data_IF_866185412822
#
_entry.id   IF_866185412822
#
_cell.length_a   1.000
_cell.length_b   1.000
_cell.length_c   1.000
_cell.angle_alpha   90.00
_cell.angle_beta   90.00
_cell.angle_gamma   90.00
#
_symmetry.space_group_name_H-M   'P 1'
#
loop_
_entity.id
_entity.type
_entity.pdbx_description
1 polymer ?
#
# COMPACT_ATOMS: atom_id res chain seq x y z
N UNK A 1 18.56 26.73 -23.35
CA UNK A 1 18.37 25.87 -23.59
C UNK A 1 17.22 25.07 -22.33
N UNK A 2 15.50 25.09 -22.52
CA UNK A 2 15.15 24.65 -21.15
C UNK A 2 14.81 23.15 -21.09
N UNK A 3 15.12 23.07 -19.92
CA UNK A 3 15.08 21.91 -20.14
C UNK A 3 13.28 20.96 -19.94
N UNK A 4 12.99 19.99 -20.78
CA UNK A 4 11.26 20.01 -20.85
C UNK A 4 11.38 18.33 -19.40
N UNK A 5 10.88 19.28 -18.08
CA UNK A 5 10.65 18.48 -17.25
C UNK A 5 9.56 17.46 -17.31
N UNK A 6 10.42 16.42 -17.69
CA UNK A 6 9.09 14.84 -18.12
C UNK A 6 8.90 14.71 -16.78
N UNK A 7 7.18 14.61 -16.43
CA UNK A 7 6.30 14.61 -15.26
C UNK A 7 5.97 13.53 -15.75
N UNK A 8 6.99 12.57 -14.50
CA UNK A 8 6.09 11.03 -14.74
C UNK A 8 4.97 11.13 -13.39
N UNK A 9 4.03 10.99 -14.48
CA UNK A 9 2.92 11.41 -14.03
C UNK A 9 2.87 9.13 -12.79
N UNK A 10 2.32 9.98 -11.50
CA UNK A 10 1.89 8.66 -9.99
C UNK A 10 1.13 7.78 -10.90
N UNK A 11 1.37 6.29 -10.98
CA UNK A 11 0.44 5.27 -11.02
C UNK A 11 -0.75 5.31 -9.76
N UNK A 12 -1.64 5.11 -10.53
CA UNK A 12 -2.70 5.08 -9.20
C UNK A 12 -2.55 4.07 -8.41
N UNK A 13 -2.69 4.29 -6.80
CA UNK A 13 -2.45 3.75 -5.83
C UNK A 13 -0.89 3.39 -5.48
N UNK A 14 -0.28 4.24 -5.68
CA UNK A 14 1.16 4.37 -5.24
C UNK A 14 1.15 5.18 -4.13
N UNK A 15 1.89 4.76 -2.86
CA UNK A 15 2.26 5.50 -1.80
C UNK A 15 3.32 5.73 -1.81
N UNK A 16 3.14 7.79 -1.86
CA UNK A 16 4.36 8.29 -1.53
C UNK A 16 5.19 7.94 0.13
N UNK A 17 6.67 8.00 -0.64
CA UNK A 17 7.45 8.11 0.37
C UNK A 17 7.25 8.82 1.47
N UNK A 18 8.41 9.11 2.66
CA UNK A 18 7.82 9.69 3.61
C UNK A 18 8.53 11.07 3.77
N UNK A 19 9.91 11.19 2.40
CA UNK A 19 10.42 12.15 2.06
C UNK A 19 9.69 13.24 1.07
N UNK A 20 8.88 12.62 0.14
CA UNK A 20 8.47 12.94 -0.97
C UNK A 20 6.88 13.71 -0.48
N UNK A 21 6.57 13.10 1.01
CA UNK A 21 5.65 14.08 1.55
C UNK A 21 5.96 15.17 2.16
N UNK A 22 7.28 15.02 2.83
CA UNK A 22 7.46 16.23 3.55
C UNK A 22 8.06 17.40 2.59
N UNK A 23 8.83 17.12 1.30
CA UNK A 23 9.09 18.05 0.18
C UNK A 23 7.76 18.62 -0.51
N UNK A 24 6.40 17.90 0.05
CA UNK A 24 5.52 17.98 -1.07
C UNK A 24 4.41 19.54 0.19
N UNK A 25 4.92 18.89 1.40
CA UNK A 25 4.46 20.12 2.59
C UNK A 25 5.08 21.43 2.59
N UNK A 26 6.40 21.10 2.27
CA UNK A 26 7.58 22.18 2.63
C UNK A 26 6.97 23.28 1.34
N UNK A 27 6.39 22.69 0.10
CA UNK A 27 6.24 23.44 -0.84
C UNK A 27 4.73 23.99 -0.37
N UNK A 28 3.70 23.06 0.08
CA UNK A 28 2.52 23.73 0.33
C UNK A 28 2.80 24.94 1.29
N UNK A 29 3.92 24.57 2.53
CA UNK A 29 3.81 26.02 3.75
C UNK A 29 4.64 27.23 3.27
N UNK A 30 5.23 27.15 1.70
CA UNK A 30 6.11 28.24 1.35
C UNK A 30 4.71 28.80 0.27
N UNK A 31 3.97 28.26 -0.13
CA UNK A 31 2.25 29.15 -0.80
C UNK A 31 1.56 29.12 -0.12
N UNK A 32 1.48 28.89 1.16
CA UNK A 32 0.79 29.28 2.11
C UNK A 32 1.29 30.87 2.65
N UNK A 33 2.69 30.96 2.80
CA UNK A 33 3.52 32.03 3.04
C UNK A 33 3.17 32.91 1.80
N UNK A 34 3.38 33.18 0.39
CA UNK A 34 2.93 33.49 -0.27
C UNK A 34 1.51 34.60 -0.02
N UNK A 35 0.74 32.95 0.21
CA UNK A 35 -0.75 34.08 0.21
C UNK A 35 -0.58 34.77 1.55
N UNK A 36 -0.24 34.69 2.54
CA UNK A 36 -0.20 35.91 3.62
C UNK A 36 0.36 36.91 3.45
N UNK A 37 1.02 37.05 2.47
CA UNK A 37 1.93 38.22 2.27
C UNK A 37 1.23 38.68 1.07
N UNK A 38 0.08 38.85 0.63
CA UNK A 38 -0.69 39.71 -0.09
C UNK A 38 -0.60 39.23 -1.69
N UNK A 39 0.28 38.21 -2.15
CA UNK A 39 0.17 37.70 -3.82
C UNK A 39 -1.33 37.45 -4.03
N UNK A 40 -1.50 38.52 -4.71
CA UNK A 40 -3.01 37.61 -5.10
C UNK A 40 -3.69 36.67 -5.83
N UNK A 41 -2.94 35.74 -5.94
CA UNK A 41 -3.12 34.58 -6.51
C UNK A 41 -4.05 33.34 -5.64
N UNK A 42 -4.86 34.22 -4.88
CA UNK A 42 -5.48 33.32 -3.56
C UNK A 42 -6.32 32.22 -3.54
N UNK A 43 -6.96 31.62 -4.54
CA UNK A 43 -7.54 30.97 -4.32
C UNK A 43 -7.57 29.55 -4.56
N UNK A 44 -6.81 29.14 -5.17
CA UNK A 44 -5.90 27.61 -5.22
C UNK A 44 -4.41 27.34 -5.09
N UNK A 45 -4.47 27.71 -3.79
CA UNK A 45 -2.89 27.22 -3.19
C UNK A 45 -2.78 25.59 -3.93
N UNK A 46 -3.58 24.57 -3.51
CA UNK A 46 -3.69 23.29 -3.66
C UNK A 46 -3.42 23.24 -5.05
N UNK A 47 -4.11 23.88 -6.14
CA UNK A 47 -4.58 23.35 -7.37
C UNK A 47 -2.58 23.51 -8.02
N UNK A 48 -2.04 24.96 -7.24
CA UNK A 48 -0.39 25.15 -7.70
C UNK A 48 0.09 24.08 -7.08
N UNK A 49 0.27 23.73 -5.63
CA UNK A 49 1.06 23.13 -5.68
C UNK A 49 0.94 21.29 -5.99
N UNK A 50 -0.61 20.90 -6.44
CA UNK A 50 -0.76 19.53 -7.11
C UNK A 50 -0.05 19.49 -8.56
N UNK A 51 0.03 20.98 -9.71
CA UNK A 51 0.91 21.45 -10.85
C UNK A 51 2.15 21.47 -10.89
N UNK A 52 3.23 21.87 -9.47
CA UNK A 52 4.36 22.39 -9.09
C UNK A 52 4.63 20.62 -8.39
N UNK A 53 4.33 19.83 -8.20
CA UNK A 53 4.56 18.29 -7.33
C UNK A 53 3.93 17.57 -8.46
N UNK A 54 3.23 17.28 -9.18
CA UNK A 54 2.52 16.05 -10.10
C UNK A 54 1.48 15.20 -9.19
N UNK A 55 1.46 16.26 -8.05
CA UNK A 55 0.38 15.02 -6.80
C UNK A 55 -0.94 15.21 -7.04
N UNK A 56 -2.06 15.01 -6.75
CA UNK A 56 -3.51 15.03 -6.51
C UNK A 56 -3.99 15.90 -5.68
N UNK A 57 -4.48 16.58 -5.74
CA UNK A 57 -5.31 17.58 -4.45
C UNK A 57 -5.38 17.10 -3.71
N UNK A 58 -6.16 15.41 -3.45
CA UNK A 58 -6.64 14.99 -2.33
C UNK A 58 -5.08 14.34 -1.86
N UNK A 59 -4.39 14.11 -2.35
CA UNK A 59 -3.36 13.24 -1.87
C UNK A 59 -2.44 14.67 -0.26
N UNK A 60 -2.92 15.88 -1.17
CA UNK A 60 -1.84 17.07 -0.55
C UNK A 60 -3.36 17.60 0.59
N UNK A 61 -4.36 17.26 0.13
CA UNK A 61 -5.12 17.51 1.83
C UNK A 61 -4.62 16.42 2.84
N UNK A 62 -5.23 15.20 2.16
CA UNK A 62 -4.41 14.06 3.45
C UNK A 62 -3.31 14.40 3.96
N UNK A 63 -2.20 14.77 3.12
CA UNK A 63 -0.75 15.03 3.95
C UNK A 63 -0.81 16.03 5.18
N UNK A 64 -1.33 17.35 4.43
CA UNK A 64 -1.81 18.36 5.44
C UNK A 64 -2.44 17.95 6.23
N UNK A 65 -3.71 17.50 6.24
CA UNK A 65 -4.14 16.81 7.69
C UNK A 65 -3.53 15.83 8.49
N UNK A 66 -3.06 14.86 8.04
CA UNK A 66 -2.16 14.28 9.11
C UNK A 66 -1.41 14.89 9.47
N UNK A 67 -0.53 15.94 8.95
CA UNK A 67 0.50 16.91 9.73
C UNK A 67 -0.25 17.37 10.77
N UNK A 68 -1.06 18.12 10.38
CA UNK A 68 -1.94 18.97 12.02
C UNK A 68 -2.69 18.31 12.52
N UNK A 69 -3.02 16.70 12.72
CA UNK A 69 -3.28 15.89 13.81
C UNK A 69 -2.29 15.16 14.41
N UNK A 70 -1.48 14.94 13.94
CA UNK A 70 -0.34 13.94 14.73
C UNK A 70 1.37 14.72 14.46
N UNK A 71 1.61 15.81 14.09
CA UNK A 71 2.84 16.00 13.64
C UNK A 71 4.26 15.85 13.68
N UNK A 72 3.72 14.23 12.72
CA UNK A 72 4.49 13.67 12.07
C UNK A 72 4.02 12.87 11.43
N UNK A 73 4.45 12.83 9.46
CA UNK A 73 4.41 12.23 8.32
C UNK A 73 4.43 10.87 8.53
N UNK A 74 3.27 10.17 9.29
CA UNK A 74 3.02 8.63 9.33
C UNK A 74 2.53 8.31 8.00
N UNK A 75 3.72 7.62 7.40
CA UNK A 75 3.22 6.82 6.38
C UNK A 75 2.09 5.69 6.75
N UNK A 76 0.89 5.82 6.14
CA UNK A 76 -0.15 4.39 6.56
C UNK A 76 0.98 3.27 6.05
N UNK A 77 1.07 2.33 7.01
CA UNK A 77 1.38 1.41 7.08
C UNK A 77 0.67 0.22 6.49
N UNK A 78 0.98 0.08 4.90
CA UNK A 78 0.29 -1.02 3.67
C UNK A 78 1.17 -2.14 4.48
N UNK A 79 -0.07 -3.28 5.35
CA UNK A 79 0.16 -4.54 5.42
C UNK A 79 0.82 -4.61 3.91
N UNK A 80 2.16 -5.28 3.78
CA UNK A 80 2.34 -5.38 2.64
C UNK A 80 2.46 -7.10 2.26
N UNK A 81 1.34 -7.20 1.62
CA UNK A 81 0.47 -8.57 1.62
C UNK A 81 0.99 -9.53 2.55
N UNK A 82 0.11 -9.64 3.65
CA UNK A 82 0.04 -11.31 4.16
C UNK A 82 -0.74 -12.22 3.25
N UNK A 83 -0.83 -12.10 2.09
CA UNK A 83 -2.11 -12.81 1.78
C UNK A 83 -1.45 -13.67 0.97
N UNK A 84 0.11 -13.87 0.64
CA UNK A 84 0.72 -14.48 0.15
C UNK A 84 1.28 -16.32 0.01
N UNK A 85 0.30 -16.35 2.06
CA UNK A 85 0.63 -17.81 2.69
C UNK A 85 -0.63 -18.10 3.29
N UNK A 86 -1.79 -17.75 2.75
CA UNK A 86 -2.92 -18.78 3.20
C UNK A 86 -3.26 -19.97 2.27
N UNK A 87 -2.54 -20.06 0.64
CA UNK A 87 -2.54 -21.45 0.17
C UNK A 87 -1.49 -22.10 0.77
N UNK A 88 -0.70 -22.31 1.44
CA UNK A 88 0.18 -23.10 1.33
C UNK A 88 -0.01 -23.91 2.88
N UNK A 89 -0.86 -23.38 3.74
CA UNK A 89 -1.16 -23.74 5.09
C UNK A 89 -1.99 -25.30 4.50
N UNK A 90 -3.36 -24.63 3.69
CA UNK A 90 -4.30 -25.67 3.39
C UNK A 90 -4.18 -26.78 2.24
N UNK A 91 -2.58 -26.47 1.45
CA UNK A 91 -2.11 -27.69 0.61
C UNK A 91 -1.03 -28.99 1.34
N UNK A 92 -0.51 -28.68 2.93
CA UNK A 92 -0.02 -29.13 3.64
C UNK A 92 -1.19 -29.92 4.36
N UNK A 93 -2.46 -29.43 4.80
CA UNK A 93 -3.21 -30.05 5.25
C UNK A 93 -3.87 -31.30 4.06
N UNK A 94 -3.89 -30.94 3.60
CA UNK A 94 -4.75 -31.60 2.15
C UNK A 94 -3.94 -32.89 2.03
N UNK A 95 -2.35 -32.31 1.74
CA UNK A 95 -1.54 -33.72 1.76
C UNK A 95 -1.64 -34.79 2.67
N UNK A 96 -1.47 -34.37 3.79
CA UNK A 96 -1.78 -34.72 5.56
C UNK A 96 -3.05 -36.22 5.25
N UNK A 97 -3.82 -34.64 5.01
CA UNK A 97 -5.09 -35.70 5.41
C UNK A 97 -5.52 -37.10 4.17
N UNK A 98 -4.99 -37.04 2.93
CA UNK A 98 -4.94 -37.85 1.89
C UNK A 98 -4.23 -38.87 1.94
N UNK A 99 -3.11 -38.42 2.42
CA UNK A 99 -1.98 -39.70 3.08
C UNK A 99 -2.46 -40.69 4.37
N UNK A 100 -3.03 -39.90 4.88
CA UNK A 100 -4.06 -40.66 6.36
C UNK A 100 -5.00 -41.59 5.80
N UNK A 101 -5.50 -41.17 4.78
CA UNK A 101 -7.07 -42.15 4.21
C UNK A 101 -6.45 -43.10 3.43
N UNK A 102 -5.44 -42.96 2.37
CA UNK A 102 -4.69 -43.99 1.80
C UNK A 102 -3.96 -44.97 2.83
N UNK A 103 -3.35 -45.05 4.22
CA UNK A 103 -2.57 -45.33 4.64
C UNK A 103 -3.98 -45.98 5.64
N UNK A 104 -4.58 -45.64 5.72
CA UNK A 104 -6.28 -46.50 6.99
C UNK A 104 -6.98 -47.97 5.76
N UNK A 105 -7.19 -46.93 4.76
CA UNK A 105 -7.57 -47.97 3.59
C UNK A 105 -7.28 -49.15 3.28
N UNK A 106 -5.48 -48.89 2.83
CA UNK A 106 -4.11 -50.23 3.02
C UNK A 106 -4.54 -51.40 4.60
N UNK A 107 -4.72 -50.69 5.55
CA UNK A 107 -5.01 -51.79 6.60
C UNK A 107 -6.43 -52.33 6.85
N UNK A 108 -7.54 -51.64 6.44
CA UNK A 108 -8.93 -52.72 6.18
C UNK A 108 -8.92 -53.64 5.36
N UNK A 109 -7.93 -53.58 3.85
CA UNK A 109 -8.23 -54.43 2.84
C UNK A 109 -7.07 -55.82 3.51
N UNK A 110 -5.81 -55.59 4.48
CA UNK A 110 -5.39 -56.70 4.74
C UNK A 110 -6.04 -57.26 5.55
N UNK A 111 -7.03 -56.89 6.52
CA UNK A 111 -7.33 -57.87 7.74
C UNK A 111 -8.22 -58.21 7.17
N UNK A 112 -9.04 -58.32 5.68
CA UNK A 112 -10.00 -59.27 5.16
C UNK A 112 -9.13 -61.26 4.46
N UNK A 113 -7.66 -60.94 4.39
CA UNK A 113 -7.01 -61.75 3.75
C UNK A 113 -6.61 -63.04 4.78
N UNK A 114 -6.82 -62.60 6.15
CA UNK A 114 -6.86 -63.39 7.01
C UNK A 114 -7.95 -64.52 7.50
N UNK A 115 -8.98 -64.31 7.54
CA UNK A 115 -10.33 -65.38 7.91
C UNK A 115 -11.05 -65.93 6.56
N UNK A 116 -9.55 -66.29 5.70
CA UNK A 116 -10.18 -67.64 4.60
C UNK A 116 -8.92 -68.52 4.54
N UNK A 117 -8.64 -69.45 5.52
CA UNK A 117 -7.90 -70.68 5.95
C UNK A 117 -9.11 -71.41 6.49
#
# INVERSE_FOLDING_TARGET
MMAESTTKSFKKGCVLSSQAREIVLNVYKFMQGELKDGVKLLNKVQARVAEATGVSVRSIQRISSQNAAKGKLATPNKKLGEDRNQYLRWRGLFVCLFIFIISRVGKILNKKKKHCV
#
